data_IF_512067736445
#
_entry.id   IF_512067736445
#
_cell.length_a   1.000
_cell.length_b   1.000
_cell.length_c   1.000
_cell.angle_alpha   90.00
_cell.angle_beta   90.00
_cell.angle_gamma   90.00
#
_symmetry.space_group_name_H-M   'P 1'
#
loop_
_entity.id
_entity.type
_entity.pdbx_description
1 polymer ?
#
# COMPACT_ATOMS: atom_id res chain seq x y z
N UNK A 1 -12.21 -16.47 1.47
CA UNK A 1 -11.08 -15.58 1.63
C UNK A 1 -11.37 -14.96 3.58
N UNK A 2 -10.40 -15.58 3.86
CA UNK A 2 -10.20 -15.34 5.29
C UNK A 2 -9.91 -13.81 6.08
N UNK A 3 -9.52 -12.85 5.32
CA UNK A 3 -9.13 -11.45 5.38
C UNK A 3 -10.04 -11.08 6.97
N UNK A 4 -10.94 -11.55 7.38
CA UNK A 4 -11.69 -11.12 8.75
C UNK A 4 -10.84 -11.52 9.92
N UNK A 5 -10.36 -12.38 9.99
CA UNK A 5 -9.64 -13.19 11.05
C UNK A 5 -7.88 -12.50 10.62
N UNK A 6 -7.29 -12.03 10.06
CA UNK A 6 -6.36 -11.57 9.77
C UNK A 6 -6.09 -10.39 11.13
N UNK A 7 -6.99 -9.17 11.48
CA UNK A 7 -6.77 -8.37 12.72
C UNK A 7 -6.35 -10.02 14.24
N UNK A 8 -7.01 -10.62 13.99
CA UNK A 8 -6.64 -11.63 15.63
C UNK A 8 -5.57 -11.70 15.58
N UNK A 9 -5.19 -12.26 14.30
CA UNK A 9 -3.22 -12.70 14.49
C UNK A 9 -2.22 -11.26 14.46
N UNK A 10 -2.84 -10.56 14.11
CA UNK A 10 -1.77 -9.21 13.96
C UNK A 10 -1.53 -8.82 15.32
N UNK A 11 0.17 -8.03 15.58
CA UNK A 11 0.31 -7.73 16.53
C UNK A 11 -0.35 -6.37 16.84
N UNK A 12 -0.85 -6.44 18.11
CA UNK A 12 -1.61 -4.92 18.50
C UNK A 12 -1.25 -3.46 17.60
N UNK A 13 0.73 -3.20 17.88
CA UNK A 13 0.87 -2.03 17.63
C UNK A 13 1.50 -2.11 15.90
N UNK A 14 1.29 -3.11 15.10
CA UNK A 14 0.39 -2.94 13.43
C UNK A 14 -0.50 -2.68 13.11
N UNK A 15 -1.69 -2.53 14.23
CA UNK A 15 -2.91 -1.81 13.72
C UNK A 15 -2.70 -0.40 14.04
N UNK A 16 -2.19 0.24 14.56
CA UNK A 16 -1.92 1.85 15.23
C UNK A 16 -0.57 2.47 14.14
N UNK A 17 -0.11 1.16 13.52
CA UNK A 17 0.67 2.31 11.79
C UNK A 17 0.13 2.72 11.22
N UNK A 18 0.34 3.70 10.62
CA UNK A 18 -0.35 4.64 9.74
C UNK A 18 0.96 5.04 8.65
N UNK A 19 2.13 4.45 8.51
CA UNK A 19 2.94 4.18 7.17
C UNK A 19 2.92 3.09 6.76
N UNK A 20 2.33 3.28 5.25
CA UNK A 20 1.49 2.28 4.09
C UNK A 20 3.02 1.44 3.46
N UNK A 21 3.92 3.00 3.09
CA UNK A 21 4.52 2.88 1.67
C UNK A 21 5.95 3.24 2.21
N UNK A 22 6.35 3.25 3.17
CA UNK A 22 7.17 3.31 4.24
C UNK A 22 8.41 4.65 3.83
N UNK A 23 7.69 5.75 3.87
CA UNK A 23 7.45 6.95 3.73
C UNK A 23 8.60 7.81 3.66
N UNK A 24 9.25 6.97 5.06
CA UNK A 24 10.92 7.88 4.89
C UNK A 24 11.96 7.26 4.72
N UNK A 25 11.77 6.19 3.80
CA UNK A 25 12.72 5.56 3.00
C UNK A 25 12.97 6.32 1.91
N UNK A 26 14.58 6.42 1.57
CA UNK A 26 14.94 7.06 -0.06
C UNK A 26 14.58 6.65 -1.46
N UNK A 27 13.73 5.10 -1.03
CA UNK A 27 13.29 3.80 -2.36
C UNK A 27 12.41 3.35 -1.33
N UNK A 28 10.83 3.10 -2.03
CA UNK A 28 10.20 2.03 -1.09
C UNK A 28 9.37 1.16 -1.84
N UNK A 29 9.95 -0.32 -1.92
CA UNK A 29 9.44 -1.47 -3.20
C UNK A 29 8.70 -2.15 -2.22
N UNK A 30 7.60 -2.40 -3.30
CA UNK A 30 6.51 -3.67 -2.73
C UNK A 30 5.41 -4.12 -4.22
N UNK A 31 4.84 -5.16 -3.94
CA UNK A 31 4.46 -6.20 -4.67
C UNK A 31 3.41 -4.84 -5.81
N UNK A 32 3.60 -4.92 -7.19
CA UNK A 32 2.46 -4.25 -8.11
C UNK A 32 0.93 -5.03 -7.92
N UNK A 33 0.64 -3.64 -7.00
CA UNK A 33 -0.79 -4.41 -7.45
C UNK A 33 -1.46 -3.23 -8.03
N UNK A 34 -2.33 -3.79 -9.34
CA UNK A 34 -3.60 -2.94 -10.10
C UNK A 34 -4.50 -3.72 -10.59
N UNK A 35 -5.69 -2.90 -10.04
CA UNK A 35 -7.20 -3.38 -10.08
C UNK A 35 -7.52 -3.65 -11.46
N UNK A 36 -6.76 -3.20 -12.47
CA UNK A 36 -7.09 -3.28 -13.66
C UNK A 36 -5.97 -4.19 -14.58
N UNK A 37 -5.69 -4.50 -14.11
CA UNK A 37 -4.61 -5.74 -15.03
C UNK A 37 -5.14 -6.98 -14.66
N UNK A 38 -4.77 -7.82 -16.05
CA UNK A 38 -5.24 -9.10 -16.22
C UNK A 38 -4.08 -9.62 -15.24
N UNK A 39 -5.14 -11.05 -15.08
CA UNK A 39 -4.24 -11.85 -14.22
C UNK A 39 -3.43 -12.45 -15.20
N UNK A 40 -1.54 -12.40 -14.20
CA UNK A 40 -0.62 -13.08 -14.71
C UNK A 40 0.41 -11.43 -15.65
N UNK A 41 -0.38 -10.32 -15.86
CA UNK A 41 -0.31 -9.50 -16.81
C UNK A 41 1.29 -8.40 -15.85
N UNK A 42 1.19 -8.58 -14.41
CA UNK A 42 2.19 -8.02 -13.53
C UNK A 42 2.97 -8.89 -12.77
N UNK A 43 3.34 -10.37 -13.61
CA UNK A 43 3.61 -11.35 -12.41
C UNK A 43 5.52 -11.07 -12.12
N UNK A 44 6.21 -10.70 -11.08
CA UNK A 44 7.10 -10.71 -11.22
C UNK A 44 7.47 -9.01 -11.16
N UNK A 45 6.28 -8.50 -10.98
CA UNK A 45 6.88 -6.69 -11.45
C UNK A 45 6.63 -6.04 -9.53
N UNK A 46 7.25 -5.17 -9.47
CA UNK A 46 7.43 -4.63 -8.12
C UNK A 46 6.89 -3.01 -8.21
N UNK A 47 6.24 -2.33 -7.65
CA UNK A 47 6.31 -0.93 -6.87
C UNK A 47 7.07 -0.08 -6.97
N UNK A 48 7.86 0.78 -7.12
CA UNK A 48 8.82 1.86 -6.61
C UNK A 48 8.50 2.95 -6.41
N UNK A 49 8.62 3.26 -5.44
CA UNK A 49 8.60 4.77 -4.93
C UNK A 49 10.03 5.60 -4.29
N UNK A 50 10.08 6.53 -5.62
CA UNK A 50 11.54 7.44 -5.39
C UNK A 50 11.10 8.48 -4.59
N UNK A 51 11.81 8.57 -3.56
CA UNK A 51 11.70 9.97 -2.82
C UNK A 51 12.59 10.91 -2.32
N UNK A 52 14.01 10.19 -2.71
CA UNK A 52 15.10 11.73 -2.14
C UNK A 52 16.31 11.40 -3.47
N UNK A 53 16.81 12.36 -3.30
CA UNK A 53 17.82 12.52 -4.35
C UNK A 53 18.92 11.74 -4.94
N UNK A 54 18.97 10.68 -3.36
CA UNK A 54 20.02 9.80 -3.39
C UNK A 54 19.02 8.47 -3.49
N UNK A 55 18.17 8.09 -3.59
CA UNK A 55 16.93 7.01 -3.77
C UNK A 55 17.03 6.99 -5.85
N UNK A 56 17.14 8.16 -6.28
CA UNK A 56 16.93 8.68 -7.47
C UNK A 56 18.25 8.12 -8.12
N UNK A 57 19.02 8.45 -7.61
CA UNK A 57 20.97 8.24 -7.96
C UNK A 57 20.96 6.63 -7.76
N UNK A 58 20.53 6.05 -7.09
CA UNK A 58 20.80 4.55 -6.45
C UNK A 58 20.00 4.17 -7.98
N UNK A 59 18.66 4.35 -8.35
CA UNK A 59 17.82 3.35 -8.79
C UNK A 59 18.25 3.56 -10.24
N UNK A 60 19.22 5.29 -11.10
CA UNK A 60 19.34 5.57 -12.00
C UNK A 60 20.29 4.43 -12.45
N UNK A 61 21.55 4.48 -11.55
CA UNK A 61 22.85 3.66 -11.55
C UNK A 61 22.24 2.37 -11.17
N UNK A 62 21.45 1.67 -10.97
CA UNK A 62 20.50 0.02 -10.93
C UNK A 62 20.05 0.33 -12.32
N UNK A 63 19.35 0.99 -13.22
CA UNK A 63 19.01 1.19 -14.61
C UNK A 63 20.62 0.99 -15.38
N UNK A 64 20.82 2.15 -15.22
CA UNK A 64 22.24 2.39 -16.24
C UNK A 64 23.02 1.10 -16.37
N UNK A 65 23.44 0.42 -15.32
CA UNK A 65 24.11 -1.05 -14.91
C UNK A 65 23.04 -2.16 -15.35
N UNK A 66 21.79 -2.22 -15.67
CA UNK A 66 21.07 -2.99 -16.12
C UNK A 66 21.00 -4.36 -15.00
N UNK A 67 20.73 -3.90 -14.24
CA UNK A 67 20.84 -4.53 -13.07
C UNK A 67 18.83 -4.82 -12.86
N UNK A 68 18.11 -3.68 -13.13
CA UNK A 68 16.38 -3.64 -13.36
C UNK A 68 16.06 -2.76 -14.51
N UNK A 69 14.96 -3.26 -14.94
CA UNK A 69 14.14 -2.36 -16.06
C UNK A 69 13.04 -1.61 -15.40
N UNK A 70 12.35 -0.31 -15.82
CA UNK A 70 11.49 0.49 -14.97
C UNK A 70 10.37 1.02 -15.80
N UNK A 71 9.42 0.77 -15.89
CA UNK A 71 8.41 2.06 -16.30
C UNK A 71 7.83 2.64 -15.60
N UNK A 72 7.10 3.66 -16.76
CA UNK A 72 6.42 4.99 -15.65
C UNK A 72 5.50 4.30 -14.96
N UNK A 73 5.12 4.84 -13.48
CA UNK A 73 4.13 4.78 -12.86
C UNK A 73 3.43 5.81 -12.66
N UNK A 74 1.97 6.17 -12.17
CA UNK A 74 1.58 7.23 -11.86
C UNK A 74 1.09 7.03 -10.19
N UNK A 75 1.71 8.05 -9.36
CA UNK A 75 1.73 7.36 -7.42
C UNK A 75 0.59 7.47 -7.45
N UNK A 76 -0.73 7.87 -8.14
CA UNK A 76 -1.69 7.57 -7.44
C UNK A 76 -2.34 6.31 -7.40
N UNK A 77 -2.14 5.50 -8.73
CA UNK A 77 -1.95 4.11 -8.73
C UNK A 77 -2.28 3.40 -7.34
N UNK A 78 -0.69 3.12 -7.24
CA UNK A 78 -0.26 2.63 -5.73
C UNK A 78 -1.78 2.81 -4.69
N UNK A 79 -1.94 3.95 -4.55
CA UNK A 79 -3.03 4.36 -3.45
C UNK A 79 -4.14 3.46 -3.57
N UNK A 80 -4.42 3.07 -5.01
CA UNK A 80 -6.30 1.90 -5.47
C UNK A 80 -5.75 0.93 -4.53
N UNK A 81 -4.68 0.20 -3.83
CA UNK A 81 -4.82 -0.90 -3.52
C UNK A 81 -5.47 -0.89 -1.88
N UNK A 82 -6.46 -2.27 -1.93
CA UNK A 82 -7.40 -2.10 -0.28
C UNK A 82 -6.33 -2.03 0.85
N UNK A 83 -4.74 -1.97 0.64
CA UNK A 83 -3.69 -2.14 1.52
C UNK A 83 -3.75 -0.75 2.57
N UNK A 84 -3.98 0.82 1.14
CA UNK A 84 -3.62 1.78 1.88
C UNK A 84 -4.26 2.27 2.45
N UNK A 85 -6.17 1.81 2.45
CA UNK A 85 -7.44 2.11 3.48
C UNK A 85 -6.83 1.61 4.51
N UNK A 86 -6.48 0.30 4.78
CA UNK A 86 -6.94 -0.03 5.72
C UNK A 86 -5.29 -0.13 6.99
N UNK A 87 -4.19 0.42 6.33
CA UNK A 87 -3.22 1.12 6.94
C UNK A 87 -3.06 2.62 7.07
N UNK A 88 -3.87 3.49 6.32
CA UNK A 88 -3.64 4.94 6.11
C UNK A 88 -4.82 5.44 6.91
N UNK A 89 -6.03 5.00 6.51
CA UNK A 89 -7.62 5.57 7.70
C UNK A 89 -7.72 4.84 8.72
N UNK A 90 -7.90 3.34 8.17
CA UNK A 90 -8.37 2.80 9.29
C UNK A 90 -7.60 2.30 10.67
N UNK A 91 -5.96 2.57 10.68
CA UNK A 91 -5.26 2.65 11.44
C UNK A 91 -5.49 4.26 12.21
N UNK A 92 -5.27 5.33 11.27
CA UNK A 92 -5.47 6.48 11.69
C UNK A 92 -7.01 6.59 12.31
N UNK A 93 -8.02 6.13 12.17
CA UNK A 93 -9.52 5.71 12.93
C UNK A 93 -9.05 5.29 14.24
N UNK A 94 -8.32 3.87 14.33
CA UNK A 94 -8.34 3.13 15.49
C UNK A 94 -7.49 4.01 16.57
N UNK A 95 -6.37 4.66 15.95
CA UNK A 95 -5.44 5.77 16.76
C UNK A 95 -6.48 6.71 17.64
N UNK A 96 -7.50 7.26 16.44
CA UNK A 96 -8.69 8.16 17.45
C UNK A 96 -9.19 7.44 18.54
N UNK A 97 -9.72 6.01 17.99
CA UNK A 97 -10.55 5.17 18.93
C UNK A 97 -9.81 5.18 20.54
N UNK A 98 -8.46 5.12 20.25
CA UNK A 98 -7.59 4.35 21.21
C UNK A 98 -7.15 5.74 22.36
N UNK A 99 -7.22 6.92 21.96
CA UNK A 99 -7.18 8.13 22.30
C UNK A 99 -8.60 8.45 23.17
N UNK A 100 -9.69 8.51 22.53
CA UNK A 100 -11.12 8.54 23.36
C UNK A 100 -11.15 7.57 24.42
N UNK A 101 -10.62 6.38 24.35
CA UNK A 101 -10.74 5.30 25.16
C UNK A 101 -9.77 5.37 26.33
N UNK A 102 -8.52 6.42 25.86
CA UNK A 102 -7.68 6.36 27.52
C UNK A 102 -6.60 5.24 26.70
N UNK A 103 -6.63 4.60 25.67
CA UNK A 103 -5.84 3.41 25.64
C UNK A 103 -4.48 3.75 25.33
N UNK A 104 -3.23 3.48 25.36
CA UNK A 104 -1.79 3.52 24.99
C UNK A 104 -1.94 3.21 23.47
N UNK A 105 -1.45 4.67 23.10
CA UNK A 105 -0.90 4.66 21.60
C UNK A 105 0.51 5.35 21.30
N UNK A 106 0.87 5.08 19.87
CA UNK A 106 2.14 5.65 19.73
C UNK A 106 1.64 7.47 19.35
N UNK A 107 2.96 8.13 19.83
CA UNK A 107 3.02 8.97 19.00
C UNK A 107 3.88 9.52 17.79
N UNK A 108 2.79 9.78 17.15
CA UNK A 108 3.89 9.67 15.87
C UNK A 108 4.39 11.48 15.19
N UNK A 109 3.91 12.25 15.87
CA UNK A 109 4.12 13.56 15.81
C UNK A 109 3.65 14.35 14.40
N UNK A 110 2.41 13.80 14.37
CA UNK A 110 1.71 14.13 13.01
C UNK A 110 0.35 14.04 12.73
N UNK A 111 -0.01 14.41 12.10
CA UNK A 111 -1.77 14.64 12.16
C UNK A 111 -2.23 13.07 10.88
N UNK A 112 -2.99 12.73 11.65
CA UNK A 112 -3.14 11.46 11.07
C UNK A 112 -4.97 11.67 10.22
N UNK A 113 -4.87 11.84 9.05
CA UNK A 113 -6.52 11.71 8.57
C UNK A 113 -7.04 10.48 8.50
N UNK A 114 -8.07 10.07 8.85
CA UNK A 114 -9.10 8.90 8.85
C UNK A 114 -10.32 8.85 7.92
N UNK A 115 -10.34 9.45 6.52
CA UNK A 115 -11.26 10.26 6.20
C UNK A 115 -11.15 9.01 4.58
N UNK A 116 -11.66 8.26 4.93
CA UNK A 116 -11.67 6.90 3.41
C UNK A 116 -12.07 7.75 1.95
N UNK A 117 -11.11 7.57 0.73
CA UNK A 117 -11.27 7.83 -0.07
C UNK A 117 -12.28 7.11 -1.05
N UNK A 118 -13.11 7.50 -2.01
CA UNK A 118 -13.70 6.82 -3.25
C UNK A 118 -12.25 5.59 -3.73
N UNK A 119 -12.73 4.62 -4.09
CA UNK A 119 -11.77 3.67 -4.80
C UNK A 119 -12.91 2.77 -5.62
N UNK A 120 -11.88 2.58 -6.94
CA UNK A 120 -11.99 1.63 -7.71
C UNK A 120 -11.77 0.25 -7.25
N UNK A 121 -13.05 -0.46 -6.92
CA UNK A 121 -12.41 -1.96 -6.27
C UNK A 121 -12.27 -3.33 -6.99
N UNK A 122 -11.28 -4.13 -7.24
CA UNK A 122 -10.60 -5.04 -7.95
C UNK A 122 -12.26 -5.77 -8.20
N UNK A 123 -13.22 -6.04 -8.70
CA UNK A 123 -14.13 -6.88 -8.62
C UNK A 123 -13.63 -8.27 -9.07
N UNK A 124 -13.44 -9.51 -8.28
CA UNK A 124 -13.03 -10.47 -8.76
C UNK A 124 -13.91 -11.00 -9.89
N UNK A 125 -13.17 -11.45 -11.03
CA UNK A 125 -13.68 -11.23 -12.94
C UNK A 125 -14.70 -12.34 -12.59
N UNK A 126 -15.99 -11.80 -12.88
CA UNK A 126 -17.13 -12.80 -12.98
C UNK A 126 -16.73 -14.08 -14.06
N UNK A 127 -16.77 -15.02 -13.29
CA UNK A 127 -16.31 -16.24 -14.78
C UNK A 127 -17.73 -15.98 -15.04
N UNK A 128 -17.49 -15.56 -16.57
CA UNK A 128 -18.36 -16.13 -17.61
C UNK A 128 -18.18 -17.31 -18.15
N UNK A 129 -18.90 -17.88 -17.78
CA UNK A 129 -19.67 -19.53 -17.82
C UNK A 129 -20.31 -19.13 -18.72
N UNK A 130 -20.14 -18.19 -19.96
CA UNK A 130 -20.89 -18.84 -21.09
C UNK A 130 -20.21 -18.68 -22.27
N UNK A 131 -20.39 -20.58 -22.20
CA UNK A 131 -20.12 -21.15 -23.91
C UNK A 131 -20.89 -20.53 -24.57
N UNK A 132 -20.77 -19.98 -25.46
CA UNK A 132 -21.25 -19.90 -26.81
C UNK A 132 -21.28 -21.48 -27.57
#
# INVERSE_FOLDING_TARGET
MYHHLMPAFKRAPCEMCVDWSAELADLSVGDYWDPQAQAGETIGTSSCLVRTPIGEDILDRAVKNKYIETAGLEASRLAAGVGFELKKHAAAFRLRQRRRFGWPVPDYHRETDHTPFVKEQHLAPETKNGKK
#
